data_IF_379074972730
#
_entry.id   IF_379074972730
#
_cell.length_a   1.000
_cell.length_b   1.000
_cell.length_c   1.000
_cell.angle_alpha   90.00
_cell.angle_beta   90.00
_cell.angle_gamma   90.00
#
_symmetry.space_group_name_H-M   'P 1'
#
loop_
_entity.id
_entity.type
_entity.pdbx_description
1 polymer ?
#
# COMPACT_ATOMS: atom_id res chain seq x y z
N UNK A 1 17.63 0.18 -9.86
CA UNK A 1 16.98 1.18 -10.02
C UNK A 1 15.41 0.77 -10.09
N UNK A 2 15.28 -0.95 -10.37
CA UNK A 2 14.11 -1.57 -10.98
C UNK A 2 12.86 -2.09 -10.36
N UNK A 3 13.23 -1.92 -8.57
CA UNK A 3 12.28 -2.29 -7.54
C UNK A 3 11.63 -1.08 -6.98
N UNK A 4 11.49 0.04 -7.30
CA UNK A 4 10.98 1.35 -6.25
C UNK A 4 9.93 1.29 -6.95
N UNK A 5 9.64 0.84 -8.27
CA UNK A 5 8.35 0.86 -9.23
C UNK A 5 7.12 0.17 -8.87
N UNK A 6 6.68 -0.74 -7.42
CA UNK A 6 5.85 -1.29 -7.41
C UNK A 6 5.17 -0.37 -6.18
N UNK A 7 5.89 0.64 -5.56
CA UNK A 7 4.90 1.65 -4.57
C UNK A 7 4.53 2.19 -5.59
N UNK A 8 4.93 2.82 -6.60
CA UNK A 8 4.59 3.62 -7.59
C UNK A 8 3.63 3.44 -8.35
N UNK A 9 3.29 2.33 -8.39
CA UNK A 9 2.06 1.44 -8.89
C UNK A 9 1.00 1.42 -7.98
N UNK A 10 1.38 0.99 -7.18
CA UNK A 10 -0.02 1.11 -5.95
C UNK A 10 -0.65 2.32 -5.86
N UNK A 11 0.17 3.70 -5.70
CA UNK A 11 -0.30 5.05 -6.02
C UNK A 11 -1.10 5.45 -7.39
N UNK A 12 -0.38 4.92 -8.68
CA UNK A 12 -0.94 4.79 -9.83
C UNK A 12 -2.00 4.42 -9.52
N UNK A 13 -2.51 3.05 -9.71
CA UNK A 13 -3.62 2.37 -9.99
C UNK A 13 -4.62 2.43 -9.24
N UNK A 14 -4.70 3.52 -7.84
CA UNK A 14 -5.79 4.01 -7.52
C UNK A 14 -6.20 5.25 -7.61
N UNK A 15 -5.83 5.95 -8.98
CA UNK A 15 -5.77 6.78 -9.33
C UNK A 15 -6.54 6.73 -10.87
N UNK A 16 -6.43 5.69 -11.38
CA UNK A 16 -6.50 5.20 -12.60
C UNK A 16 -7.74 4.51 -12.79
N UNK A 17 -8.13 3.53 -12.07
CA UNK A 17 -9.21 2.61 -11.94
C UNK A 17 -10.33 2.71 -10.72
N UNK A 18 -9.87 3.69 -9.87
CA UNK A 18 -10.65 3.12 -8.82
C UNK A 18 -10.34 2.21 -7.66
N UNK A 19 -8.73 1.90 -7.66
CA UNK A 19 -8.65 0.26 -7.24
C UNK A 19 -8.62 0.57 -5.95
N UNK A 20 -9.06 0.13 -5.22
CA UNK A 20 -9.38 0.04 -3.76
C UNK A 20 -7.92 -1.43 -3.20
N UNK A 21 -7.04 -1.33 -2.79
CA UNK A 21 -6.13 -2.44 -2.19
C UNK A 21 -6.65 -2.86 -0.67
N UNK A 22 -7.99 -3.25 -0.65
CA UNK A 22 -8.40 -3.91 0.06
C UNK A 22 -7.31 -5.08 0.96
N UNK A 23 -6.64 -5.43 1.95
CA UNK A 23 -6.09 -6.48 1.98
C UNK A 23 -6.98 -7.62 1.81
N UNK A 24 -6.55 -8.91 0.92
CA UNK A 24 -6.76 -10.10 0.79
C UNK A 24 -7.26 -10.83 2.30
N UNK A 25 -8.13 -10.72 2.90
CA UNK A 25 -8.79 -10.91 4.07
C UNK A 25 -8.41 -12.28 4.38
N UNK A 26 -8.74 -13.55 3.27
CA UNK A 26 -8.52 -15.02 3.11
C UNK A 26 -7.41 -15.36 3.44
N UNK A 27 -6.02 -14.66 3.16
CA UNK A 27 -5.15 -15.36 3.49
C UNK A 27 -4.63 -15.65 4.86
N UNK A 28 -5.14 -14.55 5.71
CA UNK A 28 -4.80 -13.86 7.26
C UNK A 28 -5.78 -14.60 8.23
N UNK A 29 -6.42 -15.82 8.07
CA UNK A 29 -7.25 -16.43 8.53
C UNK A 29 -6.95 -17.60 8.71
N UNK A 30 -6.03 -18.63 9.83
CA UNK A 30 -5.85 -20.27 9.74
C UNK A 30 -7.35 -20.14 10.31
N UNK A 31 -8.41 -21.24 10.69
CA UNK A 31 -9.27 -21.93 11.23
C UNK A 31 -8.97 -21.71 12.56
N UNK A 32 -9.29 -20.88 13.15
CA UNK A 32 -9.31 -21.03 14.58
C UNK A 32 -10.45 -21.41 15.17
N UNK A 33 -11.18 -22.52 15.79
CA UNK A 33 -12.07 -23.45 16.03
C UNK A 33 -12.56 -22.77 17.19
N UNK A 34 -13.26 -21.14 17.09
CA UNK A 34 -13.90 -20.56 18.62
C UNK A 34 -15.50 -20.32 18.14
N UNK A 35 -16.30 -20.63 17.96
CA UNK A 35 -17.65 -20.16 18.19
C UNK A 35 -18.45 -19.02 18.47
N UNK A 36 -18.54 -17.98 17.81
CA UNK A 36 -19.59 -16.67 17.76
C UNK A 36 -19.46 -15.72 16.63
N UNK A 37 -20.79 -15.40 16.05
CA UNK A 37 -21.52 -14.66 15.52
C UNK A 37 -21.14 -14.60 14.18
N UNK A 38 -21.22 -15.32 12.70
CA UNK A 38 -20.83 -14.64 11.84
C UNK A 38 -21.08 -13.17 11.40
N UNK A 39 -19.97 -12.50 11.72
CA UNK A 39 -19.94 -11.18 10.56
C UNK A 39 -19.90 -11.41 8.94
N UNK A 40 -21.07 -10.82 8.26
CA UNK A 40 -21.45 -11.14 6.86
C UNK A 40 -19.90 -10.79 5.99
N UNK A 41 -19.32 -11.00 6.43
CA UNK A 41 -18.16 -11.15 5.26
C UNK A 41 -18.32 -11.10 3.61
N UNK A 42 -18.22 -10.25 2.74
CA UNK A 42 -18.27 -10.03 1.37
C UNK A 42 -17.60 -11.40 0.96
N UNK A 43 -18.44 -12.49 0.37
CA UNK A 43 -18.03 -13.53 -0.31
C UNK A 43 -16.85 -13.12 -1.27
N UNK A 44 -15.32 -13.25 -1.33
CA UNK A 44 -15.07 -12.83 -2.15
C UNK A 44 -14.98 -13.48 -3.59
N UNK A 45 -15.25 -13.16 -4.66
CA UNK A 45 -15.46 -14.02 -5.99
C UNK A 45 -14.59 -14.19 -6.60
N UNK A 46 -14.19 -15.81 -6.55
CA UNK A 46 -12.74 -15.97 -7.41
C UNK A 46 -13.48 -16.12 -8.73
N UNK A 47 -12.83 -16.20 -9.73
CA UNK A 47 -12.62 -16.38 -10.79
C UNK A 47 -11.86 -17.20 -12.00
N UNK A 48 -12.08 -18.29 -12.26
CA UNK A 48 -11.36 -19.23 -13.22
C UNK A 48 -11.19 -18.47 -14.77
N UNK A 49 -9.35 -18.37 -15.03
CA UNK A 49 -9.52 -17.84 -16.41
C UNK A 49 -8.18 -18.64 -17.12
N UNK A 50 -8.96 -19.50 -18.06
CA UNK A 50 -8.20 -20.41 -19.04
C UNK A 50 -7.33 -19.83 -20.45
N UNK A 51 -6.22 -20.16 -20.24
CA UNK A 51 -5.39 -20.14 -21.46
C UNK A 51 -4.53 -20.51 -21.34
N UNK A 52 -4.06 -21.00 -23.15
CA UNK A 52 -3.24 -21.92 -23.53
C UNK A 52 -3.29 -23.59 -22.46
N UNK A 53 -4.60 -23.73 -22.45
CA UNK A 53 -4.46 -25.06 -21.21
C UNK A 53 -4.17 -24.67 -20.21
N UNK A 54 -3.99 -23.68 -19.39
CA UNK A 54 -3.46 -23.12 -17.95
C UNK A 54 -4.94 -22.78 -17.41
N UNK A 55 -5.04 -23.12 -16.05
CA UNK A 55 -5.98 -22.62 -15.78
C UNK A 55 -5.93 -21.78 -14.79
N UNK A 56 -6.21 -20.25 -14.46
CA UNK A 56 -5.43 -19.70 -13.10
C UNK A 56 -6.54 -18.85 -12.20
N UNK A 57 -6.91 -19.40 -10.88
CA UNK A 57 -7.65 -18.73 -10.20
C UNK A 57 -7.14 -16.91 -10.16
N UNK A 58 -8.08 -16.18 -10.16
CA UNK A 58 -8.12 -14.77 -10.01
C UNK A 58 -9.04 -14.34 -9.14
N UNK A 59 -9.04 -13.57 -7.68
CA UNK A 59 -9.11 -13.10 -6.66
C UNK A 59 -9.82 -11.58 -7.76
N UNK A 60 -11.17 -11.54 -7.34
CA UNK A 60 -11.28 -10.49 -7.66
C UNK A 60 -11.37 -8.78 -7.70
N UNK A 61 -11.43 -7.91 -7.51
CA UNK A 61 -10.80 -7.00 -7.00
C UNK A 61 -11.82 -6.00 -7.49
N UNK A 62 -12.38 -5.10 -5.78
CA UNK A 62 -13.50 -4.04 -5.92
C UNK A 62 -12.79 -3.00 -7.06
N UNK A 63 -13.93 -3.01 -7.89
CA UNK A 63 -13.45 -1.93 -8.96
C UNK A 63 -14.95 -0.54 -8.19
N UNK A 64 -14.72 0.65 -8.78
CA UNK A 64 -15.83 1.66 -8.58
C UNK A 64 -16.96 1.54 -9.52
N UNK A 65 -17.33 1.38 -10.54
CA UNK A 65 -17.97 0.79 -11.61
C UNK A 65 -18.72 -0.59 -11.15
N UNK A 66 -18.38 -1.47 -9.74
CA UNK A 66 -19.40 -2.26 -9.41
C UNK A 66 -20.09 -1.98 -8.86
N UNK A 67 -20.29 -0.49 -7.82
CA UNK A 67 -21.26 0.12 -7.28
C UNK A 67 -21.50 1.49 -7.91
N UNK A 68 -21.41 2.41 -8.72
CA UNK A 68 -21.48 3.27 -9.72
C UNK A 68 -21.46 3.16 -10.54
N UNK A 69 -22.62 2.76 -11.29
CA UNK A 69 -23.00 2.00 -12.83
C UNK A 69 -22.77 2.57 -14.06
N UNK A 70 -22.96 4.32 -13.77
CA UNK A 70 -22.86 4.95 -14.57
C UNK A 70 -21.18 5.48 -14.73
N UNK A 71 -20.01 5.07 -14.18
CA UNK A 71 -18.91 5.91 -13.99
C UNK A 71 -18.14 5.95 -14.89
N UNK A 72 -18.05 7.49 -15.54
CA UNK A 72 -17.41 7.65 -16.88
C UNK A 72 -15.69 7.59 -16.30
N UNK A 73 -15.19 6.73 -17.14
CA UNK A 73 -13.85 6.80 -17.90
C UNK A 73 -13.22 7.85 -18.59
N UNK A 74 -11.93 8.55 -17.82
CA UNK A 74 -11.67 10.22 -18.68
C UNK A 74 -9.82 9.32 -18.94
N UNK A 75 -9.34 9.94 -20.41
CA UNK A 75 -8.00 9.67 -20.49
C UNK A 75 -7.16 9.96 -19.43
N UNK A 76 -6.34 9.19 -19.31
CA UNK A 76 -4.70 9.75 -18.51
C UNK A 76 -4.51 10.69 -18.67
N UNK A 77 -3.97 11.77 -17.12
CA UNK A 77 -3.21 13.39 -17.99
C UNK A 77 -1.68 12.62 -18.00
N UNK A 78 -1.27 11.56 -18.05
CA UNK A 78 0.01 10.50 -18.33
C UNK A 78 0.47 10.91 -19.56
N UNK A 79 -0.38 10.82 -20.26
CA UNK A 79 0.01 10.93 -21.93
C UNK A 79 0.10 12.46 -22.57
N UNK A 80 -0.72 13.02 -21.99
CA UNK A 80 -0.67 14.55 -22.32
C UNK A 80 -0.06 15.45 -21.54
N UNK A 81 0.17 15.23 -20.31
CA UNK A 81 1.20 16.21 -19.43
C UNK A 81 2.42 17.05 -20.19
N UNK A 82 2.19 18.03 -20.04
CA UNK A 82 3.26 18.87 -20.66
C UNK A 82 4.93 18.66 -19.83
N UNK A 83 5.76 19.17 -21.02
CA UNK A 83 7.49 18.68 -21.14
C UNK A 83 7.47 18.36 -19.58
N UNK A 84 7.51 19.61 -18.99
CA UNK A 84 7.44 20.06 -17.62
C UNK A 84 7.51 18.90 -16.67
N UNK A 85 6.36 18.49 -16.99
CA UNK A 85 5.79 17.66 -15.92
C UNK A 85 6.35 16.29 -16.14
N UNK A 86 6.52 15.61 -17.10
CA UNK A 86 7.18 14.17 -17.59
C UNK A 86 8.24 14.70 -18.68
N UNK A 87 9.51 14.12 -18.37
CA UNK A 87 10.63 14.34 -19.24
C UNK A 87 10.42 13.22 -20.69
N UNK A 88 9.82 12.03 -20.48
CA UNK A 88 9.43 11.44 -21.48
C UNK A 88 7.59 10.97 -21.23
N UNK A 89 7.66 11.12 -22.69
CA UNK A 89 6.33 10.42 -22.70
C UNK A 89 6.08 9.17 -22.96
N UNK A 90 5.30 8.40 -22.23
CA UNK A 90 4.85 7.02 -22.15
C UNK A 90 4.58 6.13 -23.01
N UNK A 91 5.08 5.17 -23.61
CA UNK A 91 5.07 4.52 -24.89
C UNK A 91 3.56 3.94 -24.73
N UNK A 92 2.55 3.24 -25.58
CA UNK A 92 1.05 2.59 -25.73
C UNK A 92 1.93 1.40 -24.48
N UNK A 93 2.93 0.56 -24.60
CA UNK A 93 3.67 -0.63 -23.80
C UNK A 93 3.39 0.05 -22.20
N UNK A 94 3.53 1.44 -21.95
CA UNK A 94 3.63 1.74 -20.71
C UNK A 94 2.34 1.07 -19.69
N UNK A 95 1.21 1.44 -20.71
CA UNK A 95 -0.03 1.22 -19.86
C UNK A 95 -0.47 -0.16 -19.69
N UNK A 96 -0.51 -0.59 -18.24
CA UNK A 96 -1.10 -1.98 -18.11
C UNK A 96 -2.59 -2.10 -18.41
N UNK A 97 -3.08 -3.10 -18.99
CA UNK A 97 -4.91 -3.72 -19.29
C UNK A 97 -5.42 -4.08 -17.83
N UNK A 98 -6.72 -4.04 -18.17
CA UNK A 98 -7.19 -4.89 -17.05
C UNK A 98 -7.01 -6.08 -16.43
N UNK A 99 -6.63 -6.78 -17.96
CA UNK A 99 -6.51 -8.21 -18.19
C UNK A 99 -5.50 -8.45 -17.67
N UNK A 100 -4.47 -7.86 -17.83
CA UNK A 100 -3.07 -8.18 -17.50
C UNK A 100 -2.94 -8.48 -16.30
N UNK A 101 -2.63 -9.56 -15.89
CA UNK A 101 -2.47 -11.10 -14.74
C UNK A 101 -0.60 -11.25 -14.72
N UNK A 102 -0.20 -11.55 -13.25
CA UNK A 102 0.94 -11.86 -12.63
C UNK A 102 0.39 -13.42 -12.16
N UNK A 103 1.31 -14.35 -12.81
CA UNK A 103 0.95 -16.17 -11.70
C UNK A 103 1.85 -15.66 -10.79
N UNK A 104 1.10 -15.86 -9.45
CA UNK A 104 1.30 -16.13 -7.83
C UNK A 104 2.76 -17.06 -7.79
N UNK A 105 2.55 -18.09 -8.69
CA UNK A 105 3.81 -19.23 -8.59
C UNK A 105 4.23 -19.30 -9.80
N UNK A 106 5.77 -19.01 -10.80
CA UNK A 106 6.07 -19.33 -11.74
C UNK A 106 6.61 -20.50 -12.34
N UNK A 107 6.97 -21.59 -11.23
CA UNK A 107 7.55 -22.41 -11.28
C UNK A 107 6.91 -23.37 -10.58
N UNK A 108 5.87 -24.53 -12.02
CA UNK A 108 5.09 -25.86 -11.75
C UNK A 108 5.89 -27.45 -11.93
N UNK A 109 5.66 -28.48 -11.34
CA UNK A 109 5.67 -29.44 -11.39
C UNK A 109 4.49 -30.27 -12.42
N UNK A 110 5.04 -31.13 -13.38
CA UNK A 110 4.48 -31.62 -14.34
C UNK A 110 3.07 -32.64 -13.81
N UNK A 111 3.31 -33.14 -12.72
CA UNK A 111 2.52 -33.42 -11.62
C UNK A 111 1.37 -32.84 -10.92
N UNK A 112 1.47 -31.56 -10.78
CA UNK A 112 0.59 -31.11 -9.46
C UNK A 112 -0.28 -30.09 -10.74
N UNK A 113 -1.61 -30.70 -10.54
CA UNK A 113 -2.60 -30.68 -11.28
C UNK A 113 -3.38 -29.16 -10.59
N UNK A 114 -3.04 -28.12 -10.09
CA UNK A 114 -3.70 -27.37 -9.47
C UNK A 114 -3.45 -25.90 -10.69
N UNK A 115 -4.67 -24.89 -10.70
CA UNK A 115 -4.59 -24.22 -11.12
C UNK A 115 -3.93 -22.78 -10.03
N UNK A 116 -2.73 -22.37 -10.72
CA UNK A 116 -2.06 -21.12 -10.38
C UNK A 116 -2.94 -20.04 -9.94
N UNK A 117 -3.06 -19.35 -8.72
CA UNK A 117 -3.35 -18.33 -8.24
C UNK A 117 -2.52 -17.08 -9.07
N UNK A 118 -3.41 -16.41 -9.68
CA UNK A 118 -2.78 -14.71 -10.15
C UNK A 118 -3.29 -13.35 -9.61
N UNK A 119 -2.63 -12.68 -9.48
CA UNK A 119 -3.26 -11.54 -9.20
C UNK A 119 -2.94 -10.74 -10.20
N UNK A 120 -3.70 -9.41 -10.54
CA UNK A 120 -3.99 -8.62 -11.49
C UNK A 120 -2.71 -7.40 -11.21
N UNK A 121 -2.14 -7.57 -12.80
CA UNK A 121 -0.78 -6.24 -13.13
C UNK A 121 -1.31 -4.76 -11.96
N UNK A 122 -0.62 -4.24 -11.41
CA UNK A 122 -0.80 -2.95 -11.14
C UNK A 122 0.03 -2.08 -12.08
N UNK A 123 -0.32 -1.30 -12.85
CA UNK A 123 0.10 -0.11 -13.78
C UNK A 123 -0.62 1.06 -13.51
N UNK A 124 0.18 1.86 -14.47
CA UNK A 124 -0.52 3.26 -15.19
C UNK A 124 -1.38 2.42 -15.90
N UNK A 125 -2.97 3.44 -16.25
CA UNK A 125 -3.83 3.06 -16.96
C UNK A 125 -4.18 3.90 -17.96
N UNK A 126 -4.40 3.80 -19.45
CA UNK A 126 -4.70 4.44 -20.36
C UNK A 126 -5.68 5.87 -20.34
N UNK A 127 -6.78 5.10 -19.30
CA UNK A 127 -8.17 5.39 -18.70
C UNK A 127 -8.16 5.69 -16.92
N UNK A 128 -8.99 6.53 -16.76
CA UNK A 128 -8.66 6.87 -15.27
C UNK A 128 -10.10 7.44 -14.78
N UNK A 129 -10.66 6.99 -13.50
CA UNK A 129 -12.45 7.45 -12.88
C UNK A 129 -13.06 8.56 -12.68
N UNK A 130 -11.22 9.29 -12.50
CA UNK A 130 -11.18 10.71 -11.68
C UNK A 130 -10.82 12.05 -12.61
N UNK A 131 -11.45 12.95 -13.14
CA UNK A 131 -11.05 13.91 -13.49
C UNK A 131 -9.95 14.70 -12.62
N UNK A 132 -9.02 15.35 -13.35
CA UNK A 132 -8.20 15.84 -12.32
C UNK A 132 -8.50 17.23 -11.38
N UNK A 133 -9.86 17.80 -11.91
CA UNK A 133 -10.52 18.89 -11.44
C UNK A 133 -11.59 18.50 -10.28
N UNK A 134 -12.30 17.12 -10.46
CA UNK A 134 -12.98 16.19 -9.28
C UNK A 134 -11.58 16.32 -8.21
N UNK A 135 -10.48 15.61 -8.83
CA UNK A 135 -9.76 14.61 -7.47
C UNK A 135 -9.07 15.74 -6.12
N UNK A 136 -9.51 15.44 -5.40
CA UNK A 136 -8.90 15.54 -3.79
C UNK A 136 -8.60 14.38 -3.09
N UNK A 137 -7.21 14.07 -3.05
CA UNK A 137 -6.23 13.32 -1.97
C UNK A 137 -5.86 13.69 -0.55
N UNK A 138 -6.10 12.58 0.22
CA UNK A 138 -5.47 12.49 1.83
C UNK A 138 -4.18 11.54 1.86
N UNK A 139 -3.41 11.89 2.31
CA UNK A 139 -2.22 10.79 2.84
C UNK A 139 -2.22 10.64 4.59
N UNK A 140 -2.34 9.51 4.86
CA UNK A 140 -2.39 9.33 6.61
C UNK A 140 -0.87 8.40 7.25
N UNK A 141 -0.31 8.55 7.57
CA UNK A 141 0.43 7.16 8.05
C UNK A 141 0.46 6.83 9.25
N UNK A 142 0.15 5.65 9.76
CA UNK A 142 -0.32 4.81 10.76
C UNK A 142 0.34 3.55 11.39
N UNK A 143 0.49 3.54 12.77
CA UNK A 143 1.01 2.78 13.37
C UNK A 143 2.39 3.29 13.82
N UNK A 144 3.57 2.27 13.73
CA UNK A 144 4.91 1.98 14.19
C UNK A 144 4.97 2.47 13.34
N UNK A 145 6.74 3.13 13.30
CA UNK A 145 7.75 4.14 12.43
C UNK A 145 8.14 2.89 11.53
N UNK A 146 8.73 3.38 10.64
CA UNK A 146 9.48 2.00 9.78
C UNK A 146 10.12 3.35 8.82
N UNK A 147 11.81 2.69 8.54
CA UNK A 147 12.69 3.93 7.48
C UNK A 147 11.52 3.80 6.19
N UNK A 148 12.05 4.86 5.97
CA UNK A 148 11.25 4.92 4.42
C UNK A 148 9.74 5.96 4.36
N UNK A 149 8.85 5.91 5.68
CA UNK A 149 7.73 6.83 5.60
C UNK A 149 7.70 8.00 5.02
N UNK A 150 8.61 8.72 5.17
CA UNK A 150 8.65 10.25 4.62
C UNK A 150 8.74 10.01 3.08
N UNK A 151 9.47 8.79 2.29
CA UNK A 151 9.71 8.78 0.85
C UNK A 151 8.39 8.31 0.56
N UNK A 152 7.94 7.45 0.94
CA UNK A 152 6.07 7.02 0.81
C UNK A 152 5.39 8.53 0.53
N UNK A 153 5.02 9.36 0.92
CA UNK A 153 4.35 10.05 1.67
C UNK A 153 4.71 11.32 0.43
N UNK A 154 5.91 11.35 -0.01
CA UNK A 154 6.98 12.18 -0.72
C UNK A 154 6.47 11.87 -2.51
N UNK A 155 6.64 10.55 -2.81
CA UNK A 155 6.65 10.11 -3.68
C UNK A 155 5.17 9.83 -4.01
N UNK A 156 4.07 9.58 -3.26
CA UNK A 156 2.49 9.52 -3.37
C UNK A 156 2.18 11.11 -3.92
N UNK A 157 2.62 12.37 -3.23
CA UNK A 157 2.19 13.43 -3.03
C UNK A 157 3.09 13.54 -4.63
N UNK A 158 3.91 13.61 -4.78
CA UNK A 158 4.82 14.44 -6.34
C UNK A 158 3.81 13.40 -7.38
N UNK A 159 3.56 12.26 -7.17
CA UNK A 159 3.09 11.43 -8.58
C UNK A 159 1.36 11.94 -8.96
N UNK A 160 0.48 12.05 -7.63
CA UNK A 160 -1.07 13.19 -7.33
C UNK A 160 -0.36 14.00 -8.08
N UNK A 161 0.59 15.49 -7.91
CA UNK A 161 0.51 16.59 -8.00
C UNK A 161 1.41 16.67 -9.25
N UNK A 162 2.17 16.27 -9.41
CA UNK A 162 3.23 16.61 -10.54
C UNK A 162 2.80 16.05 -11.98
N UNK A 163 2.09 14.33 -11.50
CA UNK A 163 2.18 13.29 -12.51
C UNK A 163 0.39 13.93 -13.26
N UNK A 164 -0.89 13.23 -11.88
CA UNK A 164 -1.90 14.01 -12.29
C UNK A 164 -2.65 14.90 -11.96
N UNK A 165 -1.32 16.30 -11.77
CA UNK A 165 -1.83 17.48 -11.63
C UNK A 165 -3.20 17.49 -10.52
N UNK A 166 -3.06 16.79 -9.58
CA UNK A 166 -4.07 16.92 -8.54
C UNK A 166 -3.81 18.27 -7.42
N UNK A 167 -4.69 18.99 -7.33
CA UNK A 167 -4.54 20.68 -7.02
C UNK A 167 -4.42 20.32 -5.41
N UNK A 168 -5.11 19.29 -4.89
CA UNK A 168 -4.90 19.00 -3.78
C UNK A 168 -4.94 18.02 -2.94
N UNK A 169 -3.82 17.86 -2.30
CA UNK A 169 -3.27 16.93 -1.52
C UNK A 169 -2.57 17.26 -0.29
N UNK A 170 -3.60 16.70 1.16
CA UNK A 170 -3.96 16.71 2.28
C UNK A 170 -2.64 15.94 3.11
N UNK A 171 -2.33 16.02 4.08
CA UNK A 171 -1.31 15.23 5.16
C UNK A 171 -2.50 15.25 6.45
N UNK A 172 -2.61 13.83 6.69
CA UNK A 172 -3.91 13.99 7.72
C UNK A 172 -2.39 13.39 8.67
N UNK A 173 -2.68 14.49 10.21
CA UNK A 173 -1.71 14.05 11.20
C UNK A 173 -1.86 12.83 11.70
N UNK A 174 -1.36 12.02 12.63
CA UNK A 174 -1.51 11.82 14.13
C UNK A 174 -2.40 10.41 13.57
N UNK A 175 -2.21 9.97 11.91
CA UNK A 175 -3.01 8.41 11.75
C UNK A 175 -4.63 8.52 11.68
N UNK A 176 -4.70 7.46 12.14
CA UNK A 176 -6.53 7.72 11.98
C UNK A 176 -6.93 8.71 13.17
N UNK A 177 -6.48 8.60 14.07
CA UNK A 177 -6.85 9.89 15.19
C UNK A 177 -6.98 11.22 15.04
N UNK A 178 -6.70 11.43 13.64
CA UNK A 178 -6.08 12.91 13.02
C UNK A 178 -7.83 13.36 12.42
N UNK A 179 -8.60 11.52 11.69
CA UNK A 179 -9.73 12.58 11.21
C UNK A 179 -10.73 13.06 12.01
N UNK A 180 -11.54 13.82 11.66
CA UNK A 180 -12.58 14.66 12.41
C UNK A 180 -11.97 15.73 12.90
N UNK A 181 -10.57 16.15 12.58
CA UNK A 181 -9.84 16.99 13.57
C UNK A 181 -9.67 18.07 12.51
N UNK A 182 -9.81 19.44 12.31
CA UNK A 182 -9.37 20.42 10.98
C UNK A 182 -8.21 20.56 11.31
N UNK A 183 -7.59 20.48 12.48
CA UNK A 183 -6.64 21.11 12.36
C UNK A 183 -5.31 20.09 12.46
N UNK A 184 -5.85 18.80 12.06
CA UNK A 184 -4.69 17.91 11.94
C UNK A 184 -4.37 17.95 10.00
N UNK A 185 -5.34 18.44 9.50
CA UNK A 185 -5.35 18.05 8.02
C UNK A 185 -4.19 19.68 7.50
N UNK A 186 -3.15 19.14 7.21
CA UNK A 186 -2.30 19.51 6.35
C UNK A 186 -1.91 20.18 4.61
N UNK A 187 -2.16 21.14 4.06
CA UNK A 187 -2.07 20.79 3.03
C UNK A 187 -0.41 20.00 2.56
N UNK A 188 -0.31 19.61 1.68
CA UNK A 188 1.14 19.00 1.32
C UNK A 188 1.75 19.78 -0.06
N UNK A 189 2.95 20.77 -0.01
CA UNK A 189 3.39 21.38 -0.75
C UNK A 189 4.44 20.82 -1.54
N UNK A 190 5.04 21.29 -2.89
CA UNK A 190 6.37 20.78 -3.58
C UNK A 190 7.65 20.92 -2.14
N UNK A 191 7.55 22.39 -1.50
CA UNK A 191 8.27 22.82 -0.86
C UNK A 191 8.29 21.91 0.80
N UNK A 192 7.57 21.76 1.47
CA UNK A 192 6.76 20.95 1.91
C UNK A 192 7.52 19.42 2.24
N UNK A 193 7.51 18.62 0.81
CA UNK A 193 7.82 17.41 1.07
C UNK A 193 9.59 17.30 0.41
N UNK A 194 9.94 19.05 -0.09
CA UNK A 194 11.19 18.26 -1.01
C UNK A 194 12.42 17.47 -0.69
N UNK A 195 12.45 17.93 1.20
CA UNK A 195 13.45 16.85 1.66
C UNK A 195 13.19 16.07 3.34
N UNK A 196 12.31 15.63 2.92
CA UNK A 196 11.53 14.63 3.97
C UNK A 196 11.97 13.48 3.96
N UNK A 197 12.59 12.84 2.66
CA UNK A 197 12.56 11.28 2.30
C UNK A 197 14.06 11.55 3.17
N UNK A 198 14.84 12.67 3.81
CA UNK A 198 16.22 12.22 3.97
C UNK A 198 16.35 12.27 5.79
N UNK A 199 14.95 12.42 6.38
CA UNK A 199 14.71 12.53 7.55
C UNK A 199 13.60 10.73 8.14
N UNK A 200 14.34 10.43 9.12
CA UNK A 200 13.43 8.93 9.80
C UNK A 200 12.22 9.67 10.39
N UNK A 201 11.27 8.55 10.50
CA UNK A 201 10.11 8.81 10.85
C UNK A 201 8.92 9.21 10.12
N UNK A 202 8.69 9.66 10.25
CA UNK A 202 7.19 10.44 9.29
C UNK A 202 6.91 12.21 9.82
N UNK A 203 6.78 13.05 8.81
CA UNK A 203 6.25 14.31 9.06
C UNK A 203 4.91 14.72 9.48
N UNK A 204 4.45 13.92 9.32
CA UNK A 204 2.68 13.58 9.88
C UNK A 204 2.61 13.36 10.56
N UNK A 205 3.47 12.40 11.12
CA UNK A 205 3.28 11.46 12.49
C UNK A 205 2.46 10.66 12.37
N UNK A 206 2.30 9.73 13.55
CA UNK A 206 1.84 8.45 12.83
C UNK A 206 1.19 8.47 14.85
N UNK A 207 -0.24 7.34 14.54
CA UNK A 207 -0.59 6.95 16.05
C UNK A 207 -1.14 5.61 16.04
N UNK A 208 -1.43 4.70 16.96
CA UNK A 208 -1.72 2.99 16.73
C UNK A 208 -3.20 3.43 17.26
N UNK A 209 -4.28 2.56 16.90
CA UNK A 209 -5.81 2.66 16.94
C UNK A 209 -5.78 4.50 16.26
N UNK A 210 -7.33 4.52 17.24
CA UNK A 210 -8.07 5.50 16.65
C UNK A 210 -8.75 5.48 15.40
N UNK A 211 -9.38 4.69 15.11
CA UNK A 211 -9.92 4.34 13.78
C UNK A 211 -11.67 4.67 14.58
N UNK A 212 -12.41 5.27 13.96
CA UNK A 212 -13.61 5.27 13.97
C UNK A 212 -14.33 5.46 12.24
N UNK A 213 -14.55 4.71 11.70
CA UNK A 213 -15.38 4.64 10.50
C UNK A 213 -15.94 5.67 10.33
N UNK A 214 -16.84 6.32 10.69
CA UNK A 214 -18.20 7.27 10.68
C UNK A 214 -17.81 8.29 10.90
N UNK A 215 -16.46 8.45 11.62
CA UNK A 215 -15.89 10.07 11.88
C UNK A 215 -14.62 10.06 10.92
N UNK A 216 -14.10 9.07 10.29
CA UNK A 216 -13.21 9.14 9.33
C UNK A 216 -14.05 9.30 7.95
N UNK A 217 -14.98 8.67 7.25
CA UNK A 217 -15.95 9.14 6.19
C UNK A 217 -16.92 10.48 6.41
N UNK A 218 -17.26 11.31 7.60
CA UNK A 218 -17.62 12.01 7.66
C UNK A 218 -16.58 13.05 7.15
N UNK A 219 -15.70 12.84 7.53
CA UNK A 219 -14.46 14.14 7.32
C UNK A 219 -13.87 13.90 6.19
N UNK A 220 -13.93 12.64 5.45
CA UNK A 220 -13.46 12.58 3.87
C UNK A 220 -14.88 13.70 3.39
N UNK A 221 -16.01 13.41 3.57
CA UNK A 221 -16.88 13.90 2.58
C UNK A 221 -16.96 15.48 3.18
N UNK A 222 -16.80 16.21 4.11
CA UNK A 222 -17.15 17.16 4.72
C UNK A 222 -16.04 18.38 4.05
N UNK A 223 -14.64 17.43 3.65
CA UNK A 223 -13.57 17.91 3.13
C UNK A 223 -13.64 17.84 1.71
N UNK A 224 -14.47 16.93 0.85
CA UNK A 224 -14.56 16.49 -0.21
C UNK A 224 -13.28 15.53 -1.02
N UNK A 225 -12.91 15.10 0.30
CA UNK A 225 -11.89 14.08 -0.21
C UNK A 225 -12.37 12.68 -0.99
N UNK A 226 -12.23 12.35 -2.34
CA UNK A 226 -12.69 11.03 -3.04
C UNK A 226 -11.54 10.36 -2.90
N UNK A 227 -9.77 10.82 -2.55
CA UNK A 227 -9.07 9.95 -2.62
C UNK A 227 -8.56 9.67 -1.25
N UNK A 228 -8.24 8.42 -0.78
CA UNK A 228 -7.42 8.14 0.50
C UNK A 228 -6.58 7.29 0.48
N UNK A 229 -4.76 7.33 0.41
CA UNK A 229 -4.07 6.92 0.69
C UNK A 229 -3.15 6.60 2.63
N UNK A 230 -3.30 5.42 2.81
CA UNK A 230 -3.16 4.87 4.00
C UNK A 230 -1.99 4.37 3.98
N UNK A 231 -0.76 4.57 4.96
CA UNK A 231 0.68 4.20 5.04
C UNK A 231 0.72 3.24 6.15
N UNK A 232 0.61 2.02 6.31
CA UNK A 232 0.32 1.17 7.58
C UNK A 232 -0.12 -0.53 7.64
N UNK A 233 0.11 -0.99 8.62
CA UNK A 233 0.52 -2.37 8.69
C UNK A 233 -0.87 -2.84 8.80
N UNK A 234 -1.09 -4.02 9.74
CA UNK A 234 -2.36 -5.24 9.82
C UNK A 234 -3.36 -4.15 9.99
N UNK A 235 -3.81 -3.40 10.96
CA UNK A 235 -4.35 -2.36 11.52
C UNK A 235 -5.25 -1.63 11.01
N UNK A 236 -4.58 -1.02 10.34
CA UNK A 236 -4.61 0.15 9.28
C UNK A 236 -5.59 -0.55 7.49
N UNK A 237 -4.82 -1.77 7.51
CA UNK A 237 -5.29 -2.53 6.04
C UNK A 237 -6.96 -2.79 6.56
N UNK A 238 -7.18 -3.37 7.80
CA UNK A 238 -8.38 -3.88 8.08
C UNK A 238 -9.62 -2.73 8.57
N UNK A 239 -8.93 -1.28 8.64
CA UNK A 239 -9.26 0.05 8.89
C UNK A 239 -9.98 0.71 7.53
N UNK A 240 -9.06 0.11 6.32
CA UNK A 240 -9.04 0.85 5.36
C UNK A 240 -10.40 -0.23 4.79
N UNK A 241 -10.83 -1.38 4.93
CA UNK A 241 -11.70 -2.07 4.30
C UNK A 241 -13.18 -1.52 4.59
N UNK A 242 -13.51 -0.95 5.97
CA UNK A 242 -13.85 -0.56 6.93
C UNK A 242 -14.78 0.50 5.93
N UNK A 243 -13.45 1.66 5.94
CA UNK A 243 -13.52 2.92 5.53
C UNK A 243 -14.61 3.20 3.78
N UNK A 244 -14.08 1.39 2.86
CA UNK A 244 -14.34 1.44 1.61
C UNK A 244 -15.41 1.25 1.92
N UNK A 245 -15.90 -0.16 2.74
CA UNK A 245 -17.28 -0.67 2.65
C UNK A 245 -18.51 0.59 2.62
N UNK A 246 -18.48 1.42 3.78
CA UNK A 246 -18.65 2.42 4.41
C UNK A 246 -19.20 3.92 3.13
N UNK A 247 -18.15 4.05 2.79
CA UNK A 247 -18.11 4.78 1.07
C UNK A 247 -18.61 4.30 0.19
N UNK A 248 -18.56 3.48 -0.08
CA UNK A 248 -19.73 2.36 -0.93
C UNK A 248 -21.32 2.11 -0.61
N UNK A 249 -21.73 1.83 0.66
CA UNK A 249 -22.75 1.69 1.12
C UNK A 249 -23.25 3.10 1.20
N UNK A 250 -22.17 4.68 1.28
CA UNK A 250 -22.90 5.86 0.95
C UNK A 250 -23.01 6.33 -0.38
N UNK A 251 -22.60 5.14 -1.31
CA UNK A 251 -22.52 5.54 -3.18
C UNK A 251 -21.44 7.10 -2.82
N UNK A 252 -20.73 6.68 -2.71
CA UNK A 252 -19.82 7.89 -2.67
C UNK A 252 -18.65 7.36 -3.64
N UNK A 253 -18.30 8.20 -4.71
CA UNK A 253 -17.23 8.16 -5.68
C UNK A 253 -15.61 8.21 -4.91
N UNK A 254 -15.50 7.48 -4.40
CA UNK A 254 -13.98 7.37 -3.54
C UNK A 254 -13.34 5.95 -3.29
N UNK A 255 -11.93 6.47 -2.81
CA UNK A 255 -10.82 5.45 -3.49
C UNK A 255 -10.28 5.46 -1.76
N UNK A 256 -9.88 4.03 -1.49
CA UNK A 256 -8.98 3.96 -0.40
C UNK A 256 -7.75 2.98 -1.30
N UNK A 257 -6.80 3.77 -0.82
CA UNK A 257 -5.15 2.88 -1.48
C UNK A 257 -4.59 2.60 -0.36
N UNK A 258 -4.09 1.72 0.10
CA UNK A 258 -3.07 1.19 0.85
C UNK A 258 -1.86 0.79 0.34
N UNK A 259 -0.42 1.46 1.10
CA UNK A 259 0.46 1.14 1.05
C UNK A 259 1.18 0.17 2.48
N UNK A 260 1.90 -1.25 2.23
CA UNK A 260 1.77 -1.90 3.37
C UNK A 260 2.88 -1.59 4.43
N UNK A 261 3.10 -1.39 5.34
CA UNK A 261 3.85 -0.89 5.90
C UNK A 261 4.48 -2.13 7.18
N UNK A 262 5.42 -2.47 6.94
CA UNK A 262 5.80 -3.72 8.24
C UNK A 262 7.68 -3.29 7.67
N UNK A 263 8.30 -3.66 9.10
CA UNK A 263 10.03 -3.73 8.63
C UNK A 263 9.53 -5.56 9.03
N UNK A 264 8.97 -6.38 9.58
CA UNK A 264 9.19 -7.83 9.31
C UNK A 264 9.13 -8.57 8.19
N UNK A 265 9.18 -7.70 7.24
CA UNK A 265 8.83 -8.48 5.88
C UNK A 265 7.74 -9.57 6.02
N UNK A 266 6.89 -9.78 6.65
CA UNK A 266 5.56 -10.90 7.02
C UNK A 266 4.09 -10.66 6.54
N UNK A 267 4.03 -9.67 5.05
CA UNK A 267 3.49 -9.34 3.92
C UNK A 267 3.48 -10.78 3.03
N UNK A 268 2.18 -11.81 3.07
CA UNK A 268 2.65 -12.99 2.50
C UNK A 268 2.75 -13.02 0.78
N UNK A 269 1.99 -11.80 0.42
CA UNK A 269 2.11 -11.28 -1.25
C UNK A 269 3.06 -10.81 -1.86
N UNK A 270 4.29 -10.13 -1.42
CA UNK A 270 4.85 -9.21 -1.34
C UNK A 270 6.86 -10.51 -1.01
N UNK A 271 7.64 -9.96 -1.96
CA UNK A 271 8.64 -10.79 -1.47
C UNK A 271 9.51 -9.96 -0.27
N UNK A 272 9.48 -8.42 -0.65
CA UNK A 272 9.84 -7.59 0.35
C UNK A 272 9.02 -6.16 0.54
N UNK A 273 9.01 -5.87 1.92
CA UNK A 273 8.19 -4.86 2.13
C UNK A 273 9.69 -3.33 1.98
N UNK A 274 9.02 -2.17 2.22
CA UNK A 274 9.89 -0.97 2.20
C UNK A 274 10.42 -1.27 3.62
N UNK A 275 11.76 -0.31 4.06
CA UNK A 275 12.06 -0.63 5.10
C UNK A 275 12.68 -1.81 5.83
N UNK A 276 12.63 -2.81 5.28
CA UNK A 276 13.26 -4.10 5.71
C UNK A 276 14.95 -4.53 5.43
N UNK A 277 15.05 -4.11 4.73
CA UNK A 277 16.61 -3.61 4.14
C UNK A 277 17.29 -2.93 4.95
N UNK A 278 17.19 -1.79 5.53
CA UNK A 278 17.11 -1.10 6.27
C UNK A 278 17.05 -1.20 7.56
N UNK A 279 16.46 -1.88 8.17
CA UNK A 279 16.31 -2.59 9.41
C UNK A 279 17.42 -3.66 9.39
N UNK A 280 17.61 -4.26 8.57
CA UNK A 280 18.73 -5.81 8.16
C UNK A 280 19.85 -5.09 8.61
N UNK A 281 20.55 -3.97 7.80
CA UNK A 281 21.50 -3.29 8.37
C UNK A 281 21.78 -2.53 8.65
N UNK A 282 21.01 -2.20 9.70
CA UNK A 282 20.76 -1.87 11.32
C UNK A 282 21.35 -2.83 12.14
N UNK A 283 20.51 -3.82 12.05
CA UNK A 283 20.41 -5.33 12.49
C UNK A 283 21.94 -6.11 13.10
N UNK A 284 22.48 -5.81 11.53
CA UNK A 284 24.15 -6.46 11.05
C UNK A 284 24.85 -5.53 12.12
N UNK A 285 24.83 -4.23 12.12
CA UNK A 285 25.67 -3.37 12.53
C UNK A 285 25.75 -3.22 14.11
N UNK A 286 24.74 -3.86 15.17
CA UNK A 286 24.51 -4.24 16.53
C UNK A 286 25.02 -5.38 16.64
N UNK A 287 24.67 -6.21 15.72
CA UNK A 287 25.37 -7.80 16.01
C UNK A 287 26.63 -8.02 15.98
N UNK A 288 27.26 -7.44 14.88
CA UNK A 288 28.48 -6.52 14.95
C UNK A 288 29.60 -6.68 15.84
N UNK A 289 28.64 -5.36 16.84
CA UNK A 289 29.31 -4.49 17.97
C UNK A 289 29.13 -5.47 19.14
N UNK A 290 27.74 -6.06 19.17
CA UNK A 290 27.71 -7.06 20.50
C UNK A 290 29.00 -8.32 20.18
N UNK A 291 29.41 -8.92 18.78
CA UNK A 291 30.48 -10.10 18.12
C UNK A 291 31.91 -9.02 19.09
N UNK A 292 32.08 -8.14 18.75
CA UNK A 292 32.92 -7.93 19.61
C UNK A 292 33.24 -7.17 20.73
N UNK A 293 32.24 -7.11 21.36
CA UNK A 293 32.25 -7.07 23.03
C UNK A 293 32.73 -8.16 23.35
N UNK A 294 31.91 -9.72 22.99
CA UNK A 294 31.92 -10.86 23.49
C UNK A 294 33.24 -11.64 23.12
N UNK A 295 33.70 -11.46 22.05
CA UNK A 295 35.27 -11.95 21.87
C UNK A 295 36.11 -11.19 22.54
N UNK A 296 35.72 -9.85 23.02
CA UNK A 296 37.21 -9.14 24.15
C UNK A 296 37.31 -9.23 25.47
N UNK A 297 35.88 -10.64 25.79
CA UNK A 297 36.43 -11.27 27.32
C UNK A 297 36.34 -12.65 27.33
N UNK A 298 36.77 -13.15 27.94
CA UNK A 298 36.92 -14.73 28.32
C UNK A 298 35.55 -15.27 28.72
N UNK A 299 34.60 -15.94 28.36
CA UNK A 299 33.51 -16.86 28.36
C UNK A 299 32.28 -15.44 28.20
N UNK A 300 32.44 -14.62 27.26
CA UNK A 300 31.96 -13.23 26.69
C UNK A 300 30.58 -13.71 25.91
N UNK A 301 29.53 -13.20 26.56
CA UNK A 301 28.60 -13.45 25.45
C UNK A 301 27.58 -12.38 25.53
N UNK A 302 27.45 -11.59 24.02
CA UNK A 302 26.62 -11.29 23.74
C UNK A 302 25.17 -11.46 23.32
N UNK A 303 24.38 -10.78 23.58
CA UNK A 303 23.21 -10.79 23.16
C UNK A 303 22.04 -9.96 22.36
N UNK A 304 21.99 -9.72 21.86
CA UNK A 304 21.15 -8.76 20.96
C UNK A 304 19.73 -9.19 20.69
N UNK A 305 18.46 -8.43 20.96
CA UNK A 305 16.97 -8.00 20.26
C UNK A 305 16.77 -7.55 19.45
N UNK A 306 16.39 -8.13 18.60
CA UNK A 306 16.40 -7.53 16.85
C UNK A 306 14.44 -7.37 17.24
N UNK A 307 13.71 -7.07 15.81
CA UNK A 307 12.80 -6.94 15.24
C UNK A 307 12.10 -7.93 14.86
N UNK A 308 10.96 -8.14 14.62
CA UNK A 308 10.18 -9.83 14.35
C UNK A 308 9.00 -10.04 15.30
N UNK A 309 8.00 -9.64 15.32
CA UNK A 309 7.02 -9.57 15.99
C UNK A 309 6.53 -11.06 16.05
N UNK A 310 5.92 -11.34 15.22
CA UNK A 310 5.75 -12.80 14.09
C UNK A 310 6.42 -13.88 13.46
N UNK A 311 7.61 -12.80 12.88
CA UNK A 311 8.72 -13.46 11.75
C UNK A 311 10.22 -13.12 12.14
N UNK A 312 10.79 -14.23 11.64
CA UNK A 312 12.21 -13.76 12.19
C UNK A 312 13.13 -13.48 10.85
N UNK A 313 12.55 -12.70 9.93
CA UNK A 313 13.20 -12.65 8.40
C UNK A 313 14.45 -11.68 8.92
N UNK A 314 14.25 -10.89 9.64
CA UNK A 314 15.48 -9.42 9.69
C UNK A 314 16.21 -10.09 10.71
N UNK A 315 15.98 -11.65 11.75
CA UNK A 315 16.88 -11.87 13.04
C UNK A 315 17.80 -12.87 11.59
N UNK A 316 17.39 -14.04 11.01
CA UNK A 316 17.65 -14.68 9.96
C UNK A 316 18.88 -14.14 8.86
N UNK A 317 18.10 -13.02 8.19
CA UNK A 317 19.53 -12.18 7.48
C UNK A 317 20.43 -11.51 7.53
N UNK A 318 20.08 -10.64 9.04
CA UNK A 318 21.20 -10.09 9.48
C UNK A 318 22.64 -10.78 10.02
N UNK A 319 22.40 -11.89 9.76
CA UNK A 319 23.83 -12.56 10.16
C UNK A 319 24.77 -12.81 9.14
N UNK A 320 26.04 -12.41 9.13
CA UNK A 320 26.61 -12.05 8.43
C UNK A 320 26.89 -13.69 8.13
N UNK A 321 27.74 -14.28 6.76
CA UNK A 321 28.17 -15.51 6.92
C UNK A 321 29.01 -15.53 7.56
N UNK A 322 29.60 -17.01 7.77
CA UNK A 322 30.67 -17.46 8.53
C UNK A 322 31.85 -17.12 8.06
#
# INVERSE_FOLDING_TARGET
MSRFITLFTLALAACTDGFNFAPQQTLFSRPTASSGRRESVVAQISRTIETDGLAFTVEDIPHLKNWIPDLEMHDTPLGNAPDSMMKTRPDPSFFVNEDDLIAAQVAHTAQEARSPQAFHRAGARAKVAFEVGEAKAAIATCGGLCPGLNTVVRELYLCLSRQYGVKTVLGIRDGYAGFGRIDKAIELTEEYVADIQKQGGTVLRSSRGGHDTMVICDALEAQGINMLFLVGGDGTMKGAVKIEDEMRRRGKKCVVGVVPKTIDNDVPVIDMSFGFNTAVQEAASHINAAYTEAAGCPNGIGVVRLMGRHSGFIAMTAVPPP
#
